data_IF_398633105386
#
_entry.id   IF_398633105386
#
_cell.length_a   1.000
_cell.length_b   1.000
_cell.length_c   1.000
_cell.angle_alpha   90.00
_cell.angle_beta   90.00
_cell.angle_gamma   90.00
#
_symmetry.space_group_name_H-M   'P 1'
#
loop_
_entity.id
_entity.type
_entity.pdbx_description
1 polymer ?
#
# COMPACT_ATOMS: atom_id res chain seq x y z
N UNK A 1 -5.26 4.04 -9.53
CA UNK A 1 -5.16 3.04 -8.26
C UNK A 1 -5.60 1.71 -8.65
N UNK A 2 -6.17 1.29 -9.83
CA UNK A 2 -5.55 -0.72 -10.14
C UNK A 2 -4.71 -1.32 -10.30
N UNK A 3 -3.47 -0.54 -11.18
CA UNK A 3 -1.91 -0.91 -10.68
C UNK A 3 -1.11 -1.25 -9.28
N UNK A 4 -1.60 -1.19 -8.42
CA UNK A 4 -1.29 -1.18 -7.80
C UNK A 4 -1.65 -2.36 -6.10
N UNK A 5 -3.29 -1.85 -6.29
CA UNK A 5 -4.12 -2.66 -4.99
C UNK A 5 -4.70 -3.48 -5.94
N UNK A 6 -4.34 -4.16 -7.24
CA UNK A 6 -5.23 -4.93 -7.90
C UNK A 6 -4.03 -6.59 -8.35
N UNK A 7 -2.79 -5.64 -8.35
CA UNK A 7 -2.09 -7.38 -9.04
C UNK A 7 -0.71 -6.86 -7.89
N UNK A 8 0.06 -8.18 -7.55
CA UNK A 8 1.26 -8.15 -6.94
C UNK A 8 2.70 -7.55 -7.62
N UNK A 9 3.42 -7.36 -6.78
CA UNK A 9 4.99 -7.28 -6.99
C UNK A 9 5.61 -8.54 -7.57
N UNK A 10 5.01 -9.85 -6.70
CA UNK A 10 5.94 -10.72 -7.10
C UNK A 10 4.98 -11.46 -8.65
N UNK A 11 4.30 -11.41 -9.25
CA UNK A 11 4.04 -11.39 -10.18
C UNK A 11 4.01 -10.41 -11.67
N UNK A 12 4.45 -9.47 -11.14
CA UNK A 12 5.11 -8.21 -11.98
C UNK A 12 5.66 -7.17 -11.54
N UNK A 13 6.08 -6.60 -12.55
CA UNK A 13 7.53 -4.99 -12.19
C UNK A 13 5.33 -3.93 -12.35
N UNK A 14 5.60 -3.60 -11.11
CA UNK A 14 4.38 -2.54 -10.96
C UNK A 14 5.11 -1.49 -11.37
N UNK A 15 6.24 -1.27 -11.22
CA UNK A 15 7.29 0.24 -11.46
C UNK A 15 7.14 0.48 -12.87
N UNK A 16 7.15 -0.59 -13.60
CA UNK A 16 7.71 -0.72 -14.96
C UNK A 16 6.59 0.47 -15.72
N UNK A 17 7.27 1.70 -16.95
CA UNK A 17 6.60 2.37 -16.99
C UNK A 17 6.08 3.74 -16.54
N UNK A 18 6.52 3.71 -15.39
CA UNK A 18 6.43 5.01 -14.35
C UNK A 18 7.57 5.68 -13.90
N UNK A 19 7.08 7.37 -14.50
CA UNK A 19 8.19 8.48 -14.59
C UNK A 19 8.98 7.86 -12.16
N UNK A 20 10.46 7.64 -12.31
CA UNK A 20 10.81 7.42 -10.71
C UNK A 20 11.90 8.16 -10.78
N UNK A 21 12.31 8.35 -9.48
CA UNK A 21 14.20 8.98 -9.01
C UNK A 21 14.00 8.46 -8.32
N UNK A 22 15.40 7.85 -7.58
CA UNK A 22 16.08 7.57 -6.55
C UNK A 22 15.59 8.55 -5.17
N UNK A 23 15.47 7.97 -3.84
CA UNK A 23 15.12 8.90 -3.23
C UNK A 23 15.96 8.86 -2.03
N UNK A 24 16.47 10.13 -0.99
CA UNK A 24 17.44 9.66 -0.07
C UNK A 24 17.65 8.35 0.94
N UNK A 25 16.41 7.59 0.81
CA UNK A 25 16.39 6.46 0.87
C UNK A 25 17.00 5.87 0.35
N UNK A 26 17.11 5.47 -0.74
CA UNK A 26 17.27 4.61 -2.35
C UNK A 26 16.01 3.63 -2.42
N UNK A 27 14.90 4.63 -1.89
CA UNK A 27 13.66 4.05 -2.51
C UNK A 27 13.20 4.51 -3.58
N UNK A 28 12.30 3.93 -4.77
CA UNK A 28 12.26 4.56 -6.21
C UNK A 28 10.70 5.97 -5.86
N UNK A 29 11.52 7.30 -5.88
CA UNK A 29 9.81 8.10 -5.99
C UNK A 29 9.08 8.30 -7.27
N UNK A 30 7.97 8.55 -7.19
CA UNK A 30 6.91 8.56 -8.32
C UNK A 30 7.03 10.06 -8.73
N UNK A 31 7.86 10.34 -9.53
CA UNK A 31 7.60 12.10 -9.63
C UNK A 31 6.58 12.48 -10.24
N UNK A 32 5.75 11.87 -11.07
CA UNK A 32 4.16 12.27 -11.07
C UNK A 32 3.48 11.77 -10.07
N UNK A 33 3.82 11.87 -8.88
CA UNK A 33 2.52 11.90 -7.60
C UNK A 33 2.23 13.11 -7.43
N UNK A 34 1.41 13.35 -7.01
CA UNK A 34 0.65 14.49 -5.78
C UNK A 34 1.77 15.30 -4.94
N UNK A 35 2.03 13.51 -4.19
CA UNK A 35 3.25 13.92 -3.03
C UNK A 35 4.04 12.91 -3.40
N UNK A 36 4.72 13.16 -2.09
CA UNK A 36 5.68 11.58 -1.50
C UNK A 36 6.42 12.10 -0.17
N UNK A 37 6.68 10.78 0.57
CA UNK A 37 7.27 10.84 1.76
C UNK A 37 8.13 9.55 1.69
N UNK A 38 9.43 10.50 1.44
CA UNK A 38 10.76 9.76 1.51
C UNK A 38 11.37 9.34 3.05
N UNK A 39 10.77 8.16 3.52
CA UNK A 39 11.03 7.56 4.90
C UNK A 39 12.18 6.37 4.87
N UNK A 40 13.16 6.50 6.61
CA UNK A 40 13.65 5.37 7.28
C UNK A 40 12.56 4.68 8.13
N UNK A 41 12.40 2.97 8.29
CA UNK A 41 11.83 2.87 9.20
C UNK A 41 12.74 2.89 10.47
N UNK A 42 11.92 3.53 11.55
CA UNK A 42 12.65 3.64 12.85
C UNK A 42 12.11 2.70 13.88
N UNK A 43 11.00 2.08 13.90
CA UNK A 43 10.43 0.87 14.20
C UNK A 43 9.40 0.14 13.39
N UNK A 44 8.91 -1.03 14.17
CA UNK A 44 8.01 -2.20 13.34
C UNK A 44 7.12 -2.53 15.14
N UNK A 45 5.95 -2.89 14.45
CA UNK A 45 4.87 -3.45 15.42
C UNK A 45 3.90 -4.38 15.23
N UNK A 46 4.50 -5.94 14.92
CA UNK A 46 3.33 -6.77 15.26
C UNK A 46 2.63 -6.85 15.41
N UNK A 47 1.09 -6.92 14.61
CA UNK A 47 -0.28 -6.90 14.68
C UNK A 47 -1.01 -8.33 14.67
N UNK A 48 -0.12 -9.55 14.15
CA UNK A 48 -0.52 -10.76 13.62
C UNK A 48 -1.18 -10.38 12.02
N UNK A 49 -2.55 -9.84 12.03
CA UNK A 49 -2.52 -9.49 10.08
C UNK A 49 -1.68 -8.68 9.37
N UNK A 50 -0.99 -7.64 10.21
CA UNK A 50 -0.60 -6.42 10.04
C UNK A 50 0.84 -6.29 10.84
N UNK A 51 1.77 -5.45 9.79
CA UNK A 51 3.12 -4.94 10.53
C UNK A 51 2.64 -3.08 11.29
N UNK A 52 2.77 -2.50 12.08
CA UNK A 52 2.48 -1.25 12.02
C UNK A 52 4.12 -1.11 11.85
N UNK A 53 4.47 0.43 11.08
CA UNK A 53 5.71 0.77 10.79
C UNK A 53 5.96 2.31 11.00
N UNK A 54 6.94 2.70 12.73
CA UNK A 54 7.08 4.14 12.84
C UNK A 54 8.20 4.14 11.99
N UNK A 55 8.14 5.58 10.92
CA UNK A 55 9.64 5.87 10.28
C UNK A 55 9.44 7.43 9.85
N UNK A 56 10.70 7.54 10.18
CA UNK A 56 11.31 8.65 10.44
C UNK A 56 11.35 9.36 8.46
N UNK A 57 10.47 10.82 8.22
CA UNK A 57 10.23 11.40 7.23
C UNK A 57 11.85 11.97 6.93
N UNK A 58 12.68 11.52 6.16
CA UNK A 58 14.31 11.72 5.83
C UNK A 58 13.90 12.44 4.23
N UNK A 59 12.92 12.84 3.47
CA UNK A 59 12.82 13.87 2.48
C UNK A 59 11.49 13.61 2.38
N UNK A 60 10.63 14.74 1.64
CA UNK A 60 9.41 14.90 1.31
C UNK A 60 9.01 16.37 0.18
N UNK A 61 7.99 15.38 -1.01
CA UNK A 61 7.66 17.09 -1.63
C UNK A 61 6.22 17.09 -1.98
N UNK A 62 5.52 17.56 -2.05
CA UNK A 62 4.35 17.59 -3.29
C UNK A 62 4.28 18.35 -4.56
N UNK A 63 4.80 18.15 -5.57
CA UNK A 63 4.85 18.99 -6.28
C UNK A 63 3.61 19.20 -7.71
N UNK A 64 2.84 18.58 -7.38
CA UNK A 64 2.00 17.85 -8.14
C UNK A 64 0.76 18.09 -7.13
N UNK A 65 0.29 18.81 -6.89
CA UNK A 65 -1.25 19.39 -6.29
C UNK A 65 -2.31 19.04 -7.28
N UNK A 66 -3.92 18.13 -6.72
CA UNK A 66 -4.34 17.81 -7.36
C UNK A 66 -5.72 17.03 -6.50
N UNK A 67 -7.20 16.95 -6.28
CA UNK A 67 -7.95 16.04 -5.77
C UNK A 67 -7.58 14.98 -5.48
N UNK A 68 -7.50 14.79 -4.22
CA UNK A 68 -6.93 13.36 -3.66
C UNK A 68 -8.42 12.15 -3.67
N UNK A 69 -8.02 11.00 -4.39
CA UNK A 69 -9.07 10.15 -4.61
C UNK A 69 -9.01 9.06 -3.09
N UNK A 70 -9.90 8.90 -2.47
CA UNK A 70 -9.96 8.42 -1.21
C UNK A 70 -10.60 7.08 -1.40
N UNK A 71 -10.08 6.37 -0.65
CA UNK A 71 -11.12 4.58 -1.25
C UNK A 71 -12.23 4.24 -0.99
N UNK A 72 -13.05 5.37 -0.06
CA UNK A 72 -14.62 4.91 -0.33
C UNK A 72 -15.08 5.65 -1.65
N UNK A 73 -14.66 6.49 -2.17
CA UNK A 73 -14.72 6.95 -3.56
C UNK A 73 -13.88 6.01 -4.57
N UNK A 74 -13.58 5.55 -4.65
CA UNK A 74 -12.65 4.79 -5.29
C UNK A 74 -13.49 3.52 -5.56
N UNK A 75 -14.03 3.11 -4.19
CA UNK A 75 -14.96 1.60 -4.38
C UNK A 75 -16.40 2.29 -5.24
N UNK A 76 -16.45 3.22 -5.33
CA UNK A 76 -17.92 3.89 -5.66
C UNK A 76 -17.81 4.58 -7.08
N UNK A 77 -16.88 4.22 -7.54
CA UNK A 77 -16.52 4.48 -8.73
C UNK A 77 -15.92 3.42 -9.56
N UNK A 78 -16.08 1.85 -8.51
CA UNK A 78 -15.01 1.19 -9.34
C UNK A 78 -15.53 0.54 -10.58
N UNK A 79 -14.92 0.25 -11.94
CA UNK A 79 -15.87 -0.22 -12.80
C UNK A 79 -16.54 -1.79 -12.56
N UNK A 80 -17.43 -2.25 -12.91
CA UNK A 80 -17.82 -3.82 -12.24
C UNK A 80 -16.47 -5.15 -12.29
N UNK A 81 -16.10 -4.99 -13.71
CA UNK A 81 -14.84 -6.41 -13.89
C UNK A 81 -13.62 -6.28 -12.34
N UNK A 82 -13.65 -4.63 -12.50
CA UNK A 82 -12.23 -4.12 -10.80
C UNK A 82 -13.24 -4.26 -9.83
N UNK A 83 -14.56 -3.94 -9.80
CA UNK A 83 -14.93 -4.58 -8.57
C UNK A 83 -15.14 -5.97 -7.68
N UNK A 84 -15.14 -6.66 -8.88
CA UNK A 84 -15.30 -7.88 -8.38
C UNK A 84 -14.12 -8.66 -8.36
N UNK A 85 -12.50 -7.93 -8.64
CA UNK A 85 -11.45 -8.87 -8.61
C UNK A 85 -11.28 -8.18 -7.06
N UNK A 86 -11.57 -7.03 -6.79
CA UNK A 86 -11.52 -6.69 -5.46
C UNK A 86 -12.12 -7.14 -4.24
N UNK A 87 -13.38 -7.66 -4.42
CA UNK A 87 -14.46 -8.57 -3.77
C UNK A 87 -13.79 -9.78 -3.39
N UNK A 88 -13.72 -10.38 -4.38
CA UNK A 88 -12.40 -11.70 -4.23
C UNK A 88 -11.32 -11.72 -3.28
N UNK A 89 -10.50 -10.51 -3.41
CA UNK A 89 -8.99 -10.34 -2.98
C UNK A 89 -9.42 -10.12 -1.49
N UNK A 90 -10.55 -9.66 -1.09
CA UNK A 90 -10.79 -8.84 0.09
C UNK A 90 -11.45 -10.12 0.90
N UNK A 91 -12.28 -10.88 0.33
CA UNK A 91 -12.45 -12.29 0.75
C UNK A 91 -11.76 -13.15 1.13
N UNK A 92 -10.64 -13.65 0.40
CA UNK A 92 -9.29 -13.95 -0.03
C UNK A 92 -8.55 -14.08 1.68
N UNK A 93 -8.13 -12.49 1.35
CA UNK A 93 -7.47 -11.75 2.65
C UNK A 93 -8.12 -11.96 3.99
N UNK A 94 -9.87 -11.74 4.21
CA UNK A 94 -10.30 -11.74 5.51
C UNK A 94 -9.93 -13.55 6.46
N UNK A 95 -10.01 -13.99 5.62
CA UNK A 95 -9.85 -15.49 6.29
C UNK A 95 -8.23 -15.68 6.75
N UNK A 96 -7.01 -15.33 6.06
CA UNK A 96 -5.90 -15.35 6.42
C UNK A 96 -5.50 -14.26 7.77
N UNK A 97 -6.14 -12.80 7.61
CA UNK A 97 -5.91 -11.94 8.40
C UNK A 97 -6.47 -12.62 9.51
N UNK A 98 -7.82 -12.94 9.25
CA UNK A 98 -8.24 -13.03 11.45
C UNK A 98 -8.20 -14.69 11.97
N UNK A 99 -6.98 -15.59 11.37
CA UNK A 99 -5.74 -16.60 11.30
C UNK A 99 -4.75 -16.02 12.02
N UNK A 100 -4.16 -15.02 11.42
CA UNK A 100 -3.25 -14.51 11.64
C UNK A 100 -3.12 -13.67 13.26
N UNK A 101 -4.43 -12.96 13.45
CA UNK A 101 -4.74 -12.39 14.11
C UNK A 101 -5.03 -13.32 15.53
N UNK A 102 -5.31 -14.51 15.23
CA UNK A 102 -5.91 -15.10 16.45
C UNK A 102 -4.41 -15.70 16.78
N UNK A 103 -3.48 -16.51 15.81
CA UNK A 103 -2.27 -17.09 16.01
C UNK A 103 -1.34 -16.03 17.21
N UNK A 104 -1.33 -14.77 16.47
CA UNK A 104 -1.03 -13.84 17.35
C UNK A 104 -1.24 -13.30 18.81
N UNK A 105 -2.57 -13.36 18.99
CA UNK A 105 -2.95 -13.12 20.45
C UNK A 105 -3.01 -14.84 21.53
N UNK A 106 -2.50 -15.83 20.89
CA UNK A 106 -2.24 -16.85 21.36
C UNK A 106 -0.97 -16.73 22.10
N UNK A 107 0.48 -16.29 20.96
CA UNK A 107 1.51 -16.16 21.66
C UNK A 107 1.84 -14.69 21.95
N UNK A 108 1.26 -13.58 22.69
CA UNK A 108 1.25 -12.96 23.27
C UNK A 108 0.96 -12.94 24.51
N UNK A 109 0.54 -13.98 25.23
CA UNK A 109 0.70 -14.66 26.55
C UNK A 109 2.14 -15.48 26.68
#
# INVERSE_FOLDING_TARGET
>A
AWRFGLSSGRDSDKLSGLATRVGASGAPLLTEAPGWLDCRVEARLDTGDRTVYLAEVVDARAPNPCPILTVKRMLQMAPADRRRILEEQLIRDGAADARAIEQWRRGGR
#
